data_IF_162682196748
#
_entry.id   IF_162682196748
#
_cell.length_a   1.000
_cell.length_b   1.000
_cell.length_c   1.000
_cell.angle_alpha   90.00
_cell.angle_beta   90.00
_cell.angle_gamma   90.00
#
_symmetry.space_group_name_H-M   'P 1'
#
loop_
_entity.id
_entity.type
_entity.pdbx_description
1 polymer ?
#
# COMPACT_ATOMS: atom_id res chain seq x y z
N UNK A 1 -67.37 27.05 59.00
CA UNK A 1 -66.38 27.92 57.87
C UNK A 1 -65.09 27.88 58.89
N UNK A 2 -64.01 27.21 58.27
CA UNK A 2 -62.32 27.53 58.88
C UNK A 2 -61.44 26.50 57.88
N UNK A 3 -61.60 26.91 56.72
CA UNK A 3 -60.05 26.21 56.17
C UNK A 3 -59.04 27.16 56.55
N UNK A 4 -57.98 26.39 56.92
CA UNK A 4 -56.78 26.99 56.75
C UNK A 4 -55.62 25.93 58.09
N UNK A 5 -55.00 24.74 57.33
CA UNK A 5 -54.41 24.31 58.17
C UNK A 5 -52.93 23.45 57.31
N UNK A 6 -53.35 23.20 55.85
CA UNK A 6 -52.38 22.54 55.14
C UNK A 6 -51.49 23.31 54.31
N UNK A 7 -50.76 24.30 54.56
CA UNK A 7 -50.18 25.32 53.71
C UNK A 7 -48.66 25.41 54.47
N UNK A 8 -48.63 25.37 55.57
CA UNK A 8 -47.40 25.35 56.39
C UNK A 8 -46.23 24.02 56.36
N UNK A 9 -46.49 22.73 56.44
CA UNK A 9 -46.17 21.18 55.82
C UNK A 9 -45.90 21.58 54.67
N UNK A 10 -46.55 21.59 54.11
CA UNK A 10 -46.21 21.52 51.98
C UNK A 10 -44.79 22.49 52.18
N UNK A 11 -44.44 23.82 52.56
CA UNK A 11 -43.64 24.66 52.31
C UNK A 11 -42.06 24.18 53.24
N UNK A 12 -42.25 23.31 54.37
CA UNK A 12 -40.95 22.55 54.68
C UNK A 12 -40.48 21.56 54.72
N UNK A 13 -40.91 20.78 53.83
CA UNK A 13 -40.78 19.63 52.45
C UNK A 13 -40.19 20.26 51.51
N UNK A 14 -40.77 21.10 51.21
CA UNK A 14 -40.71 21.78 49.28
C UNK A 14 -38.74 22.37 49.70
N UNK A 15 -38.53 23.06 51.09
CA UNK A 15 -36.95 23.70 50.94
C UNK A 15 -35.91 22.86 51.27
N UNK A 16 -36.18 20.89 52.21
CA UNK A 16 -35.16 20.40 51.94
C UNK A 16 -35.45 19.54 51.27
N UNK A 17 -36.08 19.32 50.09
CA UNK A 17 -35.65 17.91 49.23
C UNK A 17 -35.36 19.11 47.73
N UNK A 18 -35.34 20.61 47.69
CA UNK A 18 -34.42 21.86 46.81
C UNK A 18 -32.86 21.53 47.72
N UNK A 19 -32.50 21.69 48.76
CA UNK A 19 -31.27 21.94 49.33
C UNK A 19 -30.21 20.70 48.94
N UNK A 20 -30.90 19.22 49.21
CA UNK A 20 -30.10 18.22 48.68
C UNK A 20 -30.20 18.04 47.33
N UNK A 21 -30.78 18.75 46.62
CA UNK A 21 -30.59 18.51 45.26
C UNK A 21 -29.95 19.40 44.61
N UNK A 22 -29.41 19.73 45.07
CA UNK A 22 -28.66 21.16 44.80
C UNK A 22 -26.97 20.87 45.31
N UNK A 23 -27.06 20.01 46.38
CA UNK A 23 -25.90 19.74 46.99
C UNK A 23 -25.23 18.25 46.04
N UNK A 24 -26.27 17.41 45.75
CA UNK A 24 -26.04 16.43 44.98
C UNK A 24 -25.12 16.97 43.56
N UNK A 25 -26.28 17.88 42.81
CA UNK A 25 -25.41 18.55 41.64
C UNK A 25 -24.43 19.07 41.67
N UNK A 26 -23.76 19.84 42.98
CA UNK A 26 -22.50 20.57 43.44
C UNK A 26 -21.47 19.30 43.14
N UNK A 27 -22.16 18.21 44.11
CA UNK A 27 -20.77 17.33 43.87
C UNK A 27 -20.73 16.69 42.50
N UNK A 28 -21.63 16.01 42.27
CA UNK A 28 -21.44 15.77 40.85
C UNK A 28 -20.41 16.48 39.49
N UNK A 29 -20.67 17.78 39.72
CA UNK A 29 -19.99 18.68 38.75
C UNK A 29 -18.59 18.70 39.15
N UNK A 30 -18.11 18.54 40.56
CA UNK A 30 -16.86 18.85 40.83
C UNK A 30 -16.41 17.25 40.86
N UNK A 31 -16.75 16.14 40.49
CA UNK A 31 -16.48 14.91 40.50
C UNK A 31 -16.21 14.80 39.09
N UNK A 32 -16.99 14.94 38.38
CA UNK A 32 -16.98 15.18 36.72
C UNK A 32 -15.94 16.04 36.21
N UNK A 33 -15.81 17.69 36.62
CA UNK A 33 -14.82 18.58 36.63
C UNK A 33 -12.96 17.91 36.93
N UNK A 34 -13.20 16.91 38.21
CA UNK A 34 -11.34 16.68 38.50
C UNK A 34 -11.54 15.94 37.81
N UNK A 35 -12.39 14.49 37.37
CA UNK A 35 -11.90 13.41 36.15
C UNK A 35 -11.47 14.06 35.09
N UNK A 36 -11.80 14.76 34.68
CA UNK A 36 -11.88 15.80 32.96
C UNK A 36 -10.24 15.93 33.30
N UNK A 37 -9.92 16.98 35.06
CA UNK A 37 -8.64 17.34 34.57
C UNK A 37 -7.53 16.48 34.60
N UNK A 38 -7.52 15.44 35.45
CA UNK A 38 -6.92 14.15 35.91
C UNK A 38 -6.38 13.45 34.38
N UNK A 39 -7.92 13.43 33.48
CA UNK A 39 -7.49 12.56 32.37
C UNK A 39 -6.80 13.35 31.42
N UNK A 40 -6.93 14.62 31.23
CA UNK A 40 -6.10 15.81 30.82
C UNK A 40 -4.76 15.59 30.98
N UNK A 41 -4.09 15.94 32.46
CA UNK A 41 -3.09 15.78 32.70
C UNK A 41 -2.07 14.54 32.18
N UNK A 42 -2.65 13.14 32.29
CA UNK A 42 -2.10 12.18 32.10
C UNK A 42 -2.43 11.97 30.45
N UNK A 43 -3.03 12.43 30.13
CA UNK A 43 -2.90 12.27 28.55
C UNK A 43 -1.43 13.83 27.78
N UNK A 44 -1.79 14.34 28.67
CA UNK A 44 -0.41 15.57 28.54
C UNK A 44 1.31 15.09 28.97
N UNK A 45 1.01 14.22 29.95
CA UNK A 45 2.27 13.54 30.46
C UNK A 45 2.89 12.15 29.44
N UNK A 46 1.49 11.60 28.75
CA UNK A 46 2.50 10.38 27.61
C UNK A 46 2.44 11.27 26.66
N UNK A 47 1.89 12.20 26.25
CA UNK A 47 2.69 13.16 24.83
C UNK A 47 4.44 13.68 24.98
N UNK A 48 4.53 14.22 26.42
CA UNK A 48 5.79 14.44 26.86
C UNK A 48 6.47 13.39 26.60
N UNK A 49 6.43 12.02 27.45
CA UNK A 49 7.10 10.72 27.26
C UNK A 49 7.44 10.29 25.84
N UNK A 50 6.63 10.09 24.81
CA UNK A 50 6.48 9.79 23.71
C UNK A 50 7.72 11.42 22.53
N UNK A 51 7.30 12.44 23.14
CA UNK A 51 8.28 13.32 22.35
C UNK A 51 9.70 13.13 22.48
N UNK A 52 10.09 12.59 23.74
CA UNK A 52 11.40 12.19 24.48
C UNK A 52 12.55 11.68 23.74
N UNK A 53 11.63 10.26 23.00
CA UNK A 53 12.32 9.12 22.49
C UNK A 53 12.32 9.53 21.31
N UNK A 54 12.09 10.47 20.29
CA UNK A 54 11.80 10.79 18.90
C UNK A 54 13.12 11.32 18.68
N UNK A 55 13.91 11.00 19.10
CA UNK A 55 15.52 11.02 18.15
C UNK A 55 15.42 11.31 16.63
N UNK A 56 15.09 12.50 16.25
CA UNK A 56 15.17 12.45 14.67
C UNK A 56 16.30 11.02 14.04
N UNK A 57 15.55 10.45 13.65
CA UNK A 57 16.35 9.08 12.48
C UNK A 57 16.28 10.38 11.84
N UNK A 58 17.25 11.05 11.16
CA UNK A 58 17.87 11.58 10.22
C UNK A 58 16.86 10.94 9.24
N UNK A 59 16.02 10.53 8.58
CA UNK A 59 15.49 9.87 7.32
C UNK A 59 16.55 9.99 6.44
N UNK A 60 17.23 9.24 6.07
CA UNK A 60 18.76 8.72 4.97
C UNK A 60 17.94 8.90 3.54
N UNK A 61 17.29 9.52 3.30
CA UNK A 61 17.07 10.08 1.61
C UNK A 61 18.26 9.83 1.10
N UNK A 62 18.10 8.66 0.61
CA UNK A 62 19.06 8.18 -0.63
C UNK A 62 19.44 9.50 -1.80
N UNK A 63 18.36 9.99 -1.49
CA UNK A 63 18.70 11.11 -2.67
C UNK A 63 19.10 12.26 -2.31
N UNK A 64 19.69 12.78 -0.74
CA UNK A 64 19.65 13.52 -0.21
C UNK A 64 21.53 14.03 -0.90
N UNK A 65 21.80 15.27 -1.74
CA UNK A 65 22.64 15.55 -2.35
C UNK A 65 23.88 14.72 -2.87
N UNK A 66 23.30 13.69 -3.50
CA UNK A 66 24.47 13.01 -4.34
C UNK A 66 25.11 13.88 -5.25
N UNK A 67 26.49 14.15 -5.37
CA UNK A 67 26.82 15.27 -6.95
C UNK A 67 26.89 14.74 -7.57
N UNK A 68 26.76 15.15 -9.16
CA UNK A 68 26.03 14.85 -10.28
C UNK A 68 27.56 13.98 -10.82
N UNK A 69 28.31 13.90 -10.18
CA UNK A 69 29.90 12.67 -10.13
C UNK A 69 29.17 11.37 -9.84
N UNK A 70 28.72 11.64 -8.49
CA UNK A 70 28.26 10.09 -8.47
C UNK A 70 27.09 9.60 -8.61
N UNK A 71 26.00 9.99 -9.43
CA UNK A 71 25.26 9.46 -10.03
C UNK A 71 25.15 8.67 -11.24
N UNK A 72 26.77 9.00 -11.89
CA UNK A 72 26.94 8.38 -12.56
C UNK A 72 27.99 7.15 -12.46
N UNK A 73 27.82 6.48 -11.59
CA UNK A 73 29.14 5.73 -10.98
C UNK A 73 27.97 4.75 -10.56
N UNK A 74 28.81 3.72 -11.05
CA UNK A 74 28.10 2.07 -10.79
C UNK A 74 28.71 1.70 -9.63
N UNK A 75 29.86 2.22 -9.03
CA UNK A 75 30.32 1.72 -7.44
C UNK A 75 29.06 2.07 -6.40
N UNK A 76 28.73 2.88 -6.66
CA UNK A 76 27.39 3.28 -5.74
C UNK A 76 26.68 2.17 -5.46
N UNK A 77 26.05 1.57 -6.55
CA UNK A 77 25.36 1.05 -6.59
C UNK A 77 25.41 -0.53 -6.23
N UNK A 78 26.75 -0.87 -6.69
CA UNK A 78 27.56 -2.23 -6.26
C UNK A 78 27.77 -2.17 -4.48
N UNK A 79 28.27 -1.21 -4.17
CA UNK A 79 28.21 -0.37 -3.04
C UNK A 79 26.84 -1.14 -1.77
N UNK A 80 25.68 -0.57 -2.63
CA UNK A 80 24.17 -0.72 -2.08
C UNK A 80 23.99 -1.88 -2.16
N UNK A 81 23.82 -2.77 -3.35
CA UNK A 81 23.96 -4.34 -3.17
C UNK A 81 24.44 -5.10 -1.97
N UNK A 82 26.16 -4.61 -1.92
CA UNK A 82 26.47 -5.53 -1.13
C UNK A 82 26.13 -5.52 0.50
N UNK A 83 25.68 -3.78 0.73
CA UNK A 83 25.45 -3.61 2.03
C UNK A 83 24.22 -4.58 2.48
N UNK A 84 23.48 -4.54 1.22
CA UNK A 84 21.70 -5.04 1.35
C UNK A 84 22.18 -6.58 1.45
N UNK A 85 23.38 -7.27 1.75
CA UNK A 85 24.08 -8.84 1.28
C UNK A 85 23.71 -9.38 -0.11
N UNK A 86 23.72 -8.55 -1.00
CA UNK A 86 23.71 -9.19 -2.39
C UNK A 86 24.97 -9.53 -2.94
N UNK A 87 25.10 -10.28 -3.72
CA UNK A 87 26.16 -10.68 -4.37
C UNK A 87 26.05 -10.02 -5.38
N UNK A 88 27.22 -9.15 -6.05
CA UNK A 88 27.80 -8.44 -7.16
C UNK A 88 28.73 -9.02 -7.60
N UNK A 89 28.69 -9.73 -9.20
CA UNK A 89 29.57 -10.72 -10.06
C UNK A 89 30.31 -9.68 -10.81
N UNK A 90 29.70 -8.79 -11.46
CA UNK A 90 30.29 -7.78 -12.45
C UNK A 90 29.70 -6.67 -12.60
N UNK A 91 30.22 -5.95 -12.12
CA UNK A 91 29.72 -4.46 -11.60
C UNK A 91 29.42 -3.62 -13.03
N UNK A 92 29.72 -3.92 -14.14
CA UNK A 92 29.55 -3.37 -15.07
C UNK A 92 28.35 -3.32 -15.94
N UNK A 93 27.72 -4.77 -15.65
CA UNK A 93 26.11 -4.95 -15.74
C UNK A 93 25.43 -3.89 -14.84
N UNK A 94 25.62 -3.04 -13.76
CA UNK A 94 24.84 -2.77 -12.86
C UNK A 94 24.81 -1.51 -13.63
N UNK A 95 23.20 -0.67 -13.31
CA UNK A 95 22.69 0.20 -13.71
C UNK A 95 23.61 1.73 -12.43
N UNK A 96 23.84 2.80 -13.71
CA UNK A 96 23.82 4.36 -12.28
C UNK A 96 22.63 4.75 -11.40
N UNK A 97 22.57 5.60 -10.61
CA UNK A 97 21.72 5.87 -9.53
C UNK A 97 20.69 6.82 -11.14
N UNK A 98 21.58 7.80 -12.09
CA UNK A 98 21.07 8.41 -12.93
C UNK A 98 20.28 7.47 -14.23
N UNK A 99 20.52 6.40 -14.01
CA UNK A 99 19.88 5.67 -15.23
C UNK A 99 18.89 5.13 -14.42
N UNK A 100 18.54 5.15 -13.35
CA UNK A 100 17.12 4.37 -12.49
C UNK A 100 15.91 5.88 -12.37
N UNK A 101 17.35 7.05 -12.17
CA UNK A 101 15.92 8.43 -12.05
C UNK A 101 15.80 8.96 -13.27
N UNK A 102 16.45 8.27 -14.76
CA UNK A 102 15.73 8.54 -15.40
C UNK A 102 14.76 7.69 -15.85
N UNK A 103 14.68 6.57 -15.91
CA UNK A 103 13.39 5.47 -16.09
C UNK A 103 12.40 6.05 -14.98
N UNK A 104 12.00 6.21 -13.75
CA UNK A 104 11.36 5.92 -12.66
C UNK A 104 11.18 7.15 -11.67
N UNK A 105 12.09 8.39 -12.12
CA UNK A 105 12.16 9.52 -11.14
C UNK A 105 13.42 9.34 -10.33
N UNK A 106 13.66 10.38 -9.46
CA UNK A 106 14.82 10.00 -8.10
C UNK A 106 14.12 9.88 -7.03
N UNK A 107 13.13 9.31 -6.46
CA UNK A 107 12.18 9.44 -5.58
C UNK A 107 11.00 8.24 -5.59
N UNK A 108 10.85 7.25 -4.75
CA UNK A 108 9.88 7.05 -5.19
C UNK A 108 8.27 7.48 -5.04
N UNK A 109 7.45 7.03 -6.12
CA UNK A 109 6.12 7.35 -6.26
C UNK A 109 5.12 6.58 -5.58
N UNK A 110 4.48 7.31 -4.49
CA UNK A 110 3.19 6.42 -3.71
C UNK A 110 2.33 7.39 -3.68
N UNK A 111 1.20 6.77 -4.29
CA UNK A 111 -0.20 7.71 -4.07
C UNK A 111 -1.02 7.09 -3.10
N UNK A 112 -1.55 7.94 -2.16
CA UNK A 112 -2.82 7.60 -1.34
C UNK A 112 -2.16 7.73 0.27
N UNK A 113 -0.63 8.96 -0.10
CA UNK A 113 0.08 8.88 1.48
C UNK A 113 -0.80 10.17 2.12
N UNK A 114 -1.43 10.79 1.63
CA UNK A 114 -1.84 11.91 2.18
C UNK A 114 -3.12 11.39 2.74
N UNK A 115 -3.65 10.00 2.61
CA UNK A 115 -5.27 8.89 3.45
C UNK A 115 -4.43 8.79 4.54
N UNK A 116 -3.05 8.66 5.10
CA UNK A 116 -1.96 7.91 5.90
C UNK A 116 -3.05 8.53 7.51
N UNK A 117 -2.97 10.12 7.76
CA UNK A 117 -3.68 10.36 8.93
C UNK A 117 -4.87 10.19 9.18
N UNK A 118 -5.48 9.85 8.13
CA UNK A 118 -6.98 9.60 8.26
C UNK A 118 -7.15 7.92 8.65
N UNK A 119 -6.55 7.17 8.02
CA UNK A 119 -6.33 5.78 8.40
C UNK A 119 -5.88 5.75 9.98
N UNK A 120 -4.89 6.46 10.47
CA UNK A 120 -4.38 6.13 11.88
C UNK A 120 -5.43 6.97 12.45
N UNK A 121 -6.09 8.06 12.41
CA UNK A 121 -6.82 8.49 13.44
C UNK A 121 -8.36 7.49 13.55
N UNK A 122 -8.93 6.77 12.45
CA UNK A 122 -10.19 6.00 12.16
C UNK A 122 -9.45 4.52 12.75
N UNK A 123 -8.86 3.70 12.77
CA UNK A 123 -8.06 2.95 13.76
C UNK A 123 -7.72 2.68 14.06
N UNK A 124 -8.02 1.76 15.82
CA UNK A 124 -7.23 1.80 16.47
C UNK A 124 -5.95 1.06 16.67
N UNK A 125 -4.58 2.16 17.50
CA UNK A 125 -3.45 1.58 17.01
C UNK A 125 -3.01 0.21 17.46
N UNK A 126 -3.50 -0.80 18.42
CA UNK A 126 -3.52 -1.92 18.24
C UNK A 126 -4.13 -2.83 17.37
N UNK A 127 -4.68 -2.41 16.31
CA UNK A 127 -5.31 -3.17 15.97
C UNK A 127 -5.43 -2.66 14.23
N UNK A 128 -4.70 -1.51 13.79
CA UNK A 128 -3.91 -1.51 12.96
C UNK A 128 -3.60 -2.91 11.95
N UNK A 129 -3.68 -3.12 10.69
CA UNK A 129 -2.67 -3.87 10.22
C UNK A 129 -2.22 -3.13 8.49
N UNK A 130 -1.39 -3.63 7.74
CA UNK A 130 -1.02 -3.62 6.39
C UNK A 130 -0.89 -4.58 5.59
N UNK A 131 -1.95 -5.09 4.52
CA UNK A 131 -1.86 -6.26 3.70
C UNK A 131 -1.40 -5.84 2.31
N UNK A 132 -0.79 -6.93 1.45
CA UNK A 132 -0.17 -6.67 0.17
C UNK A 132 -1.81 -6.78 -0.66
N UNK A 133 -1.95 -5.95 -1.68
CA UNK A 133 -2.59 -6.57 -3.05
C UNK A 133 -1.80 -6.02 -4.28
N UNK A 134 -2.62 -5.95 -5.46
CA UNK A 134 -2.18 -6.04 -6.75
C UNK A 134 -2.18 -7.22 -7.43
N UNK A 135 -2.03 -7.11 -8.77
CA UNK A 135 -2.08 -7.87 -9.85
C UNK A 135 -1.03 -9.07 -10.06
N UNK A 136 -1.52 -10.00 -10.40
CA UNK A 136 -0.27 -11.17 -10.91
C UNK A 136 1.24 -9.86 -11.18
N UNK A 137 2.25 -10.68 -10.87
CA UNK A 137 3.47 -9.97 -10.93
C UNK A 137 4.02 -9.20 -10.91
N UNK A 138 3.71 -8.06 -9.80
CA UNK A 138 3.57 -6.91 -9.87
C UNK A 138 3.99 -6.41 -8.52
N UNK A 139 4.85 -7.55 -7.51
CA UNK A 139 5.59 -7.28 -6.11
C UNK A 139 5.13 -7.33 -4.87
N UNK A 140 3.96 -8.24 -4.93
CA UNK A 140 2.94 -8.30 -4.07
C UNK A 140 3.80 -9.06 -2.66
N UNK A 141 4.53 -10.44 -3.30
CA UNK A 141 5.29 -10.77 -2.35
C UNK A 141 6.43 -10.46 -1.60
N UNK A 142 6.79 -9.76 -3.01
CA UNK A 142 7.84 -8.51 -2.16
C UNK A 142 8.09 -7.60 -0.97
N UNK A 143 6.55 -6.76 -1.56
CA UNK A 143 6.72 -5.73 -0.62
C UNK A 143 5.93 -6.43 0.97
N UNK A 144 5.42 -7.23 0.74
CA UNK A 144 5.18 -8.46 1.94
C UNK A 144 6.31 -9.02 2.88
N UNK A 145 7.05 -9.49 2.30
CA UNK A 145 8.42 -9.97 2.58
C UNK A 145 9.39 -8.30 3.48
N UNK A 146 9.23 -8.09 2.79
CA UNK A 146 9.61 -6.47 3.67
C UNK A 146 9.08 -5.75 4.54
N UNK A 147 7.96 -5.86 4.45
CA UNK A 147 7.24 -5.26 5.40
C UNK A 147 7.55 -6.02 7.10
N UNK A 148 7.55 -7.78 6.67
CA UNK A 148 7.24 -8.71 7.87
C UNK A 148 8.90 -8.35 8.24
N UNK A 149 9.74 -8.21 7.49
CA UNK A 149 11.01 -8.60 7.81
C UNK A 149 11.99 -7.04 9.00
N UNK A 150 10.91 -6.18 8.48
CA UNK A 150 11.33 -4.82 8.48
C UNK A 150 10.49 -3.51 9.53
N UNK A 151 9.15 -3.95 9.39
CA UNK A 151 8.43 -3.26 10.30
C UNK A 151 7.23 -3.69 11.51
N UNK A 152 6.62 -3.08 12.03
CA UNK A 152 6.25 -3.39 13.29
C UNK A 152 5.44 -2.45 13.14
N UNK A 153 3.69 -2.06 14.07
CA UNK A 153 3.38 -1.56 14.79
C UNK A 153 3.14 -1.62 16.29
N UNK A 154 4.04 -0.41 17.60
CA UNK A 154 4.75 -0.37 18.37
C UNK A 154 3.10 -1.00 19.27
N UNK A 155 2.22 -0.72 19.06
CA UNK A 155 0.53 -0.59 20.14
C UNK A 155 0.31 -2.33 20.34
N UNK A 156 0.53 -3.00 18.93
CA UNK A 156 0.34 -4.35 18.83
C UNK A 156 1.88 -5.28 19.34
N UNK A 157 3.11 -4.51 19.30
CA UNK A 157 4.41 -5.29 20.32
C UNK A 157 3.74 -4.79 21.21
N UNK A 158 3.16 -4.20 21.92
CA UNK A 158 2.61 -4.04 23.61
C UNK A 158 2.03 -4.98 23.42
N UNK A 159 0.89 -5.19 22.96
CA UNK A 159 -0.19 -5.85 23.53
C UNK A 159 0.27 -7.76 23.36
N UNK A 160 1.35 -8.15 22.08
CA UNK A 160 1.19 -9.30 22.03
C UNK A 160 3.22 -10.04 22.03
N UNK A 161 3.82 -8.46 22.70
CA UNK A 161 4.80 -9.31 22.68
C UNK A 161 6.11 -9.15 21.39
N UNK A 162 6.63 -8.12 21.22
CA UNK A 162 7.51 -8.13 20.37
C UNK A 162 8.67 -9.29 19.26
N UNK A 163 9.04 -10.03 20.72
CA UNK A 163 9.91 -11.05 20.62
C UNK A 163 9.18 -12.31 20.20
N UNK A 164 8.17 -12.26 20.76
CA UNK A 164 7.26 -13.52 20.61
C UNK A 164 5.71 -13.65 19.66
N UNK A 165 5.40 -12.14 19.21
CA UNK A 165 4.20 -11.90 18.60
C UNK A 165 5.01 -12.90 17.17
N UNK A 166 3.73 -13.42 15.98
CA UNK A 166 3.90 -13.39 14.76
C UNK A 166 3.45 -12.38 14.01
N UNK A 167 4.53 -12.25 12.76
CA UNK A 167 4.53 -10.73 11.88
C UNK A 167 2.79 -10.35 12.12
N UNK A 168 2.03 -11.07 11.60
CA UNK A 168 0.70 -10.83 11.02
C UNK A 168 -0.03 -10.34 12.60
N UNK A 169 0.59 -10.83 14.08
CA UNK A 169 0.33 -10.03 15.10
C UNK A 169 1.30 -8.69 15.57
N UNK A 170 2.04 -8.71 15.30
CA UNK A 170 2.73 -7.29 14.77
C UNK A 170 1.90 -6.00 13.68
N UNK A 171 0.90 -6.79 12.82
CA UNK A 171 0.11 -6.20 11.52
C UNK A 171 0.74 -6.10 10.27
N UNK A 172 1.52 -6.87 10.02
CA UNK A 172 2.35 -7.18 9.04
C UNK A 172 1.75 -8.67 8.17
N UNK A 173 0.56 -8.23 7.34
CA UNK A 173 -0.94 -9.53 6.89
C UNK A 173 0.67 -10.13 5.45
N UNK A 174 0.17 -11.13 5.29
CA UNK A 174 0.63 -11.46 3.93
C UNK A 174 -0.25 -11.17 2.50
N UNK A 175 -1.55 -11.12 2.83
CA UNK A 175 -2.52 -10.63 2.28
C UNK A 175 -3.30 -9.72 2.13
N UNK A 176 -4.24 -9.12 1.73
CA UNK A 176 -5.12 -8.28 2.71
C UNK A 176 -6.69 -9.56 2.72
N UNK A 177 -7.70 -8.78 3.21
CA UNK A 177 -8.37 -9.97 3.81
C UNK A 177 -9.05 -11.28 2.36
N UNK A 178 -10.02 -10.13 1.45
CA UNK A 178 -9.94 -10.67 -0.50
C UNK A 178 -9.52 -11.19 -1.31
N UNK A 179 -7.81 -11.31 -0.75
CA UNK A 179 -7.16 -11.98 -1.50
C UNK A 179 -6.52 -10.52 -2.14
N UNK A 180 -4.62 -10.74 -2.59
CA UNK A 180 -3.73 -10.16 -2.93
C UNK A 180 -3.93 -10.02 -4.22
N UNK A 181 -5.06 -10.77 -5.06
CA UNK A 181 -4.90 -10.43 -6.72
C UNK A 181 -6.52 -10.40 -7.15
N UNK A 182 -7.36 -9.92 -5.89
CA UNK A 182 -8.74 -9.56 -6.22
C UNK A 182 -9.13 -8.05 -6.73
N UNK A 183 -9.71 -7.51 -7.42
CA UNK A 183 -10.31 -6.27 -7.53
C UNK A 183 -10.38 -5.27 -6.07
N UNK A 184 -10.02 -4.57 -5.89
CA UNK A 184 -11.06 -3.34 -4.66
C UNK A 184 -12.00 -3.55 -4.15
N UNK A 185 -12.94 -3.88 -4.65
CA UNK A 185 -14.57 -4.11 -4.79
C UNK A 185 -14.98 -5.46 -3.78
N UNK A 186 -13.90 -6.27 -4.24
CA UNK A 186 -14.17 -7.67 -3.28
C UNK A 186 -13.91 -7.92 -1.68
N UNK A 187 -13.57 -6.29 -1.77
CA UNK A 187 -13.39 -6.07 0.00
C UNK A 187 -14.97 -6.20 0.76
N UNK A 188 -15.99 -5.85 0.36
CA UNK A 188 -17.18 -6.27 0.23
C UNK A 188 -17.21 -7.66 0.14
N UNK A 189 -17.58 -7.50 -1.02
CA UNK A 189 -18.11 -9.33 -1.57
C UNK A 189 -17.60 -10.44 -1.37
N UNK A 190 -16.42 -10.99 -0.34
CA UNK A 190 -15.61 -11.53 -0.81
C UNK A 190 -14.52 -11.98 0.70
N UNK A 191 -14.54 -12.78 1.18
CA UNK A 191 -13.00 -13.01 2.27
C UNK A 191 -12.77 -14.33 1.98
N UNK A 192 -11.47 -14.37 1.78
CA UNK A 192 -10.42 -15.87 1.92
C UNK A 192 -10.70 -16.48 3.22
N UNK A 193 -10.32 -17.73 3.27
CA UNK A 193 -10.84 -18.80 4.33
C UNK A 193 -10.43 -18.29 5.85
N UNK A 194 -9.09 -18.11 5.60
CA UNK A 194 -8.07 -17.79 6.65
C UNK A 194 -8.25 -16.40 7.54
N UNK A 195 -9.21 -15.51 6.65
CA UNK A 195 -9.80 -14.53 6.79
C UNK A 195 -11.05 -13.83 6.91
N UNK A 196 -12.00 -14.39 6.89
CA UNK A 196 -13.29 -14.63 7.63
C UNK A 196 -13.54 -13.93 8.46
N UNK A 197 -13.24 -14.03 9.57
CA UNK A 197 -12.98 -12.96 11.00
C UNK A 197 -12.49 -12.12 11.18
N UNK A 198 -11.84 -11.63 10.28
CA UNK A 198 -11.10 -10.24 9.72
C UNK A 198 -11.77 -9.11 9.85
N UNK A 199 -11.84 -8.06 10.39
CA UNK A 199 -12.59 -6.75 10.16
C UNK A 199 -11.66 -6.49 8.96
N UNK A 200 -11.94 -5.77 7.99
CA UNK A 200 -11.99 -5.53 7.08
C UNK A 200 -11.37 -4.06 6.66
N UNK A 201 -12.11 -3.44 7.97
CA UNK A 201 -11.75 -1.81 8.08
C UNK A 201 -10.46 -1.35 9.01
N UNK A 202 -10.12 -2.40 9.54
CA UNK A 202 -8.61 -2.88 10.13
C UNK A 202 -7.75 -2.03 9.68
N UNK A 203 -7.50 -3.03 8.15
CA UNK A 203 -6.11 -2.68 6.98
C UNK A 203 -6.40 -1.56 6.11
N UNK A 204 -5.18 -1.49 5.77
CA UNK A 204 -4.53 -0.41 4.70
C UNK A 204 -4.01 -1.37 3.91
N UNK A 205 -4.55 -1.47 2.80
CA UNK A 205 -4.13 -2.44 1.70
C UNK A 205 -2.58 -1.72 1.11
N UNK A 206 -1.24 -2.01 0.83
CA UNK A 206 -0.64 -1.86 0.26
C UNK A 206 -0.59 -2.50 -1.58
N UNK A 207 -1.50 -1.54 -2.15
CA UNK A 207 -1.44 -2.30 -3.66
C UNK A 207 -0.47 -2.20 -4.78
N UNK A 208 0.06 -2.72 -4.75
CA UNK A 208 1.42 -2.70 -5.94
C UNK A 208 1.68 -3.05 -7.35
N UNK A 209 1.91 -2.24 -7.98
CA UNK A 209 1.65 -2.19 -9.39
C UNK A 209 2.76 -2.09 -9.86
N UNK A 210 2.70 -1.89 -11.24
CA UNK A 210 4.10 -2.04 -12.48
C UNK A 210 3.75 -1.80 -13.73
N UNK A 211 4.86 -0.80 -14.39
CA UNK A 211 4.33 -0.75 -15.50
C UNK A 211 3.31 -1.28 -16.38
N UNK A 212 2.70 -0.70 -16.83
CA UNK A 212 1.41 -1.38 -17.71
C UNK A 212 2.16 -2.41 -19.05
N UNK A 213 3.46 -1.73 -19.76
CA UNK A 213 4.07 -2.91 -20.63
C UNK A 213 4.93 -3.92 -19.83
N UNK A 214 5.86 -3.74 -19.26
CA UNK A 214 6.08 -4.89 -18.26
C UNK A 214 5.44 -5.69 -17.78
N UNK A 215 4.71 -5.12 -17.48
CA UNK A 215 3.22 -6.42 -16.40
C UNK A 215 2.64 -7.54 -17.63
N UNK A 216 2.59 -6.73 -18.96
CA UNK A 216 2.01 -7.49 -20.28
C UNK A 216 3.36 -8.17 -20.90
N UNK A 217 4.10 -7.91 -20.57
CA UNK A 217 5.56 -8.96 -21.06
C UNK A 217 5.65 -9.83 -20.11
N UNK A 218 5.56 -9.76 -18.77
CA UNK A 218 5.29 -10.96 -18.10
C UNK A 218 4.21 -11.84 -17.65
N UNK A 219 2.80 -11.16 -17.83
CA UNK A 219 1.61 -12.25 -18.38
C UNK A 219 2.17 -13.41 -19.58
N UNK A 220 2.30 -12.51 -20.56
CA UNK A 220 3.29 -13.30 -21.50
C UNK A 220 3.96 -14.91 -21.44
N UNK A 221 4.71 -14.53 -20.01
CA UNK A 221 5.62 -15.50 -19.73
C UNK A 221 4.68 -16.38 -19.01
N UNK A 222 4.10 -15.71 -17.67
CA UNK A 222 3.08 -16.83 -16.84
C UNK A 222 1.79 -15.95 -16.81
N UNK A 223 0.69 -16.52 -17.80
CA UNK A 223 -0.52 -16.28 -17.21
C UNK A 223 -1.43 -16.01 -16.18
N UNK A 224 -0.82 -17.01 -15.29
CA UNK A 224 -1.07 -17.98 -13.95
C UNK A 224 -2.97 -17.80 -13.95
N UNK A 225 -4.04 -17.14 -13.65
CA UNK A 225 -5.09 -17.18 -14.28
C UNK A 225 -5.98 -16.88 -14.66
N UNK A 226 -5.46 -15.37 -15.46
CA UNK A 226 -5.86 -14.81 -16.51
C UNK A 226 -5.65 -15.70 -17.51
N UNK A 227 -6.72 -15.68 -18.98
CA UNK A 227 -7.09 -16.85 -20.09
C UNK A 227 -7.18 -15.95 -21.30
N UNK A 228 -6.46 -16.14 -22.38
CA UNK A 228 -6.80 -15.29 -23.63
C UNK A 228 -6.12 -15.92 -24.88
N UNK A 229 -6.25 -16.27 -26.24
CA UNK A 229 -5.48 -16.26 -26.97
C UNK A 229 -4.27 -15.54 -27.25
N UNK A 230 -2.84 -16.22 -26.99
CA UNK A 230 -1.38 -15.13 -27.23
C UNK A 230 -0.06 -16.54 -27.74
N UNK A 231 -0.54 -17.61 -28.28
CA UNK A 231 0.58 -18.45 -28.74
C UNK A 231 1.52 -18.19 -29.59
N UNK A 232 1.51 -17.24 -30.72
CA UNK A 232 1.92 -16.99 -31.52
C UNK A 232 2.65 -15.35 -31.52
N UNK A 233 1.48 -14.44 -31.21
CA UNK A 233 2.07 -13.23 -30.70
C UNK A 233 1.48 -12.84 -29.50
N UNK A 234 2.04 -12.00 -28.65
CA UNK A 234 2.09 -11.64 -27.27
C UNK A 234 2.33 -10.60 -27.15
N UNK A 235 1.52 -9.33 -26.18
CA UNK A 235 0.32 -9.61 -25.65
C UNK A 235 -1.62 -10.01 -26.17
N UNK A 236 -1.25 -9.60 -27.48
CA UNK A 236 -2.15 -10.28 -28.82
C UNK A 236 -3.11 -9.04 -27.95
N UNK A 237 -3.13 -8.29 -28.18
CA UNK A 237 -4.30 -7.11 -27.98
C UNK A 237 -5.59 -7.32 -28.17
N UNK A 238 -5.31 -7.18 -29.91
CA UNK A 238 -6.28 -7.32 -30.44
C UNK A 238 -6.06 -8.37 -32.06
N UNK A 239 -7.01 -9.07 -32.11
CA UNK A 239 -7.41 -10.04 -33.20
C UNK A 239 -7.45 -9.05 -34.73
N UNK A 240 -7.96 -8.01 -35.73
CA UNK A 240 -8.12 -7.73 -36.20
C UNK A 240 -7.92 -6.04 -35.92
N UNK A 241 -6.62 -5.23 -36.23
CA UNK A 241 -6.64 -3.91 -36.64
C UNK A 241 -7.04 -3.64 -38.42
N UNK A 242 -8.09 -3.43 -37.99
CA UNK A 242 -9.21 -2.58 -39.35
C UNK A 242 -8.92 -1.01 -39.39
N UNK A 243 -9.17 -0.12 -39.83
CA UNK A 243 -8.78 1.34 -39.42
C UNK A 243 -10.75 1.46 -39.52
N UNK A 244 -11.44 0.70 -39.87
CA UNK A 244 -12.98 0.75 -39.34
C UNK A 244 -13.46 0.64 -37.84
N UNK A 245 -12.90 -0.60 -37.27
CA UNK A 245 -13.01 -1.27 -35.86
C UNK A 245 -11.96 -2.45 -35.19
N UNK A 246 -11.40 -1.77 -34.36
CA UNK A 246 -10.80 -2.50 -34.19
C UNK A 246 -10.92 -3.21 -32.81
N UNK A 247 -11.07 -4.81 -33.37
CA UNK A 247 -11.40 -5.92 -32.52
C UNK A 247 -10.42 -6.30 -31.63
N UNK A 248 -11.02 -6.06 -30.16
CA UNK A 248 -10.20 -6.43 -28.90
C UNK A 248 -9.77 -7.96 -28.79
N UNK A 249 -8.93 -8.19 -27.93
CA UNK A 249 -8.80 -10.04 -27.81
C UNK A 249 -9.11 -10.05 -26.32
N UNK A 250 -10.29 -10.91 -26.04
CA UNK A 250 -10.69 -10.91 -24.85
C UNK A 250 -10.07 -11.38 -23.53
N UNK A 251 -10.33 -11.02 -22.39
CA UNK A 251 -9.17 -11.71 -21.36
C UNK A 251 -10.32 -12.32 -20.22
N UNK A 252 -10.12 -13.54 -19.80
CA UNK A 252 -11.31 -13.78 -18.46
C UNK A 252 -9.84 -14.26 -17.30
N UNK A 253 -10.53 -13.74 -16.12
CA UNK A 253 -9.53 -13.69 -14.92
C UNK A 253 -10.22 -14.58 -13.99
N UNK A 254 -9.49 -15.86 -13.63
CA UNK A 254 -10.39 -16.50 -12.35
C UNK A 254 -9.84 -16.39 -10.85
N UNK A 255 -10.76 -14.99 -10.29
CA UNK A 255 -10.70 -14.98 -8.97
C UNK A 255 -11.46 -15.96 -7.75
N UNK A 256 -10.79 -15.75 -6.63
CA UNK A 256 -11.71 -16.22 -5.29
C UNK A 256 -13.17 -16.54 -5.58
N UNK A 257 -13.66 -15.01 -5.86
CA UNK A 257 -15.12 -15.47 -6.13
C UNK A 257 -15.76 -15.73 -7.48
N UNK A 258 -15.42 -15.92 -8.70
CA UNK A 258 -15.87 -16.13 -9.52
C UNK A 258 -14.93 -15.74 -10.75
N UNK A 259 -15.40 -15.66 -11.78
CA UNK A 259 -14.39 -15.34 -13.31
C UNK A 259 -15.02 -14.12 -13.67
N UNK A 260 -14.04 -13.02 -13.69
CA UNK A 260 -14.76 -11.83 -14.33
C UNK A 260 -14.05 -11.94 -15.99
N UNK A 261 -14.61 -11.14 -16.91
CA UNK A 261 -13.86 -10.93 -18.46
C UNK A 261 -13.77 -9.51 -18.43
N UNK A 262 -12.67 -9.17 -19.52
CA UNK A 262 -12.20 -7.74 -19.72
C UNK A 262 -11.94 -8.38 -21.39
N UNK A 263 -11.89 -6.72 -21.60
CA UNK A 263 -11.66 -6.46 -23.23
C UNK A 263 -11.05 -6.83 -23.71
N UNK A 264 -9.52 -6.62 -23.14
CA UNK A 264 -8.34 -6.94 -23.73
C UNK A 264 -7.51 -7.08 -22.15
N UNK A 265 -6.08 -7.51 -22.55
CA UNK A 265 -5.24 -7.34 -21.70
C UNK A 265 -4.61 -6.45 -20.53
N UNK A 266 -5.12 -5.05 -21.77
CA UNK A 266 -4.05 -3.67 -21.18
C UNK A 266 -5.56 -3.12 -20.59
N UNK A 267 -6.79 -3.88 -20.92
CA UNK A 267 -8.01 -3.10 -20.39
C UNK A 267 -8.32 -4.28 -18.60
N UNK A 268 -7.86 -4.99 -18.46
CA UNK A 268 -7.35 -6.01 -17.70
C UNK A 268 -6.91 -5.04 -16.76
N UNK A 269 -5.18 -4.43 -16.89
CA UNK A 269 -4.71 -3.51 -16.41
C UNK A 269 -5.68 -2.28 -15.62
N UNK A 270 -5.92 -1.58 -16.65
CA UNK A 270 -6.66 -0.13 -16.63
C UNK A 270 -8.03 -0.34 -15.41
N UNK A 271 -9.04 -1.47 -15.64
CA UNK A 271 -10.33 -1.76 -14.81
C UNK A 271 -9.79 -1.97 -13.46
N UNK A 272 -8.47 -3.04 -13.37
CA UNK A 272 -8.53 -3.69 -12.23
C UNK A 272 -7.63 -2.12 -10.99
N UNK A 273 -6.82 -1.53 -11.87
CA UNK A 273 -6.22 -0.98 -10.62
C UNK A 273 -7.17 0.96 -10.72
N UNK A 274 -7.75 1.18 -12.06
CA UNK A 274 -9.24 1.90 -11.67
C UNK A 274 -9.66 1.67 -10.48
N UNK A 275 -9.83 0.74 -9.98
CA UNK A 275 -10.79 0.21 -8.86
C UNK A 275 -10.70 0.94 -7.87
N UNK A 276 -8.58 0.96 -7.32
CA UNK A 276 -7.49 1.05 -6.26
C UNK A 276 -7.70 2.59 -6.70
N UNK A 277 -7.31 3.16 -7.94
CA UNK A 277 -6.74 4.31 -7.91
C UNK A 277 -8.45 5.44 -7.59
N UNK A 278 -9.61 5.02 -7.82
CA UNK A 278 -10.53 5.56 -7.43
C UNK A 278 -10.69 5.83 -5.93
N UNK A 279 -10.70 5.40 -5.11
CA UNK A 279 -10.45 5.48 -3.67
C UNK A 279 -9.24 6.27 -3.33
N UNK A 280 -8.18 6.35 -4.00
CA UNK A 280 -7.17 7.09 -4.00
C UNK A 280 -7.37 8.70 -4.52
N UNK A 281 -7.50 8.96 -5.53
CA UNK A 281 -7.98 10.33 -6.79
C UNK A 281 -9.39 10.95 -5.93
N UNK A 282 -10.35 10.25 -5.81
CA UNK A 282 -11.91 10.80 -5.44
C UNK A 282 -12.12 10.99 -4.01
N UNK A 283 -11.62 12.92 -3.92
CA UNK A 283 -12.23 13.47 -2.98
C UNK A 283 -13.50 13.21 -2.18
N UNK A 284 -14.25 12.72 -3.54
CA UNK A 284 -15.62 12.88 -3.61
C UNK A 284 -16.26 11.14 -2.45
N UNK A 285 -16.08 11.59 -1.39
CA UNK A 285 -16.41 10.25 -0.20
C UNK A 285 -17.64 10.09 -0.72
N UNK A 286 -18.02 9.00 -1.05
CA UNK A 286 -19.06 8.07 -1.12
C UNK A 286 -19.00 7.30 0.51
N UNK A 287 -19.94 8.06 1.05
CA UNK A 287 -20.09 7.42 2.62
C UNK A 287 -20.32 5.86 2.27
N UNK A 288 -19.19 4.68 3.72
CA UNK A 288 -19.01 3.48 2.99
C UNK A 288 -18.63 2.62 1.80
N UNK A 289 -17.56 3.35 0.56
CA UNK A 289 -17.07 3.16 -0.22
C UNK A 289 -16.02 3.24 -0.01
N UNK A 290 -15.37 4.69 0.25
CA UNK A 290 -14.19 5.21 0.40
C UNK A 290 -13.20 4.50 1.68
N UNK A 291 -11.97 3.68 1.16
CA UNK A 291 -11.16 3.78 2.58
C UNK A 291 -9.81 3.85 1.95
N UNK A 292 -8.94 3.88 3.03
CA UNK A 292 -7.32 4.31 2.56
C UNK A 292 -6.91 2.96 2.13
N UNK A 293 -6.10 3.50 1.02
CA UNK A 293 -5.09 2.50 0.13
C UNK A 293 -3.66 3.09 -0.35
N UNK A 294 -2.78 2.95 -0.26
CA UNK A 294 -1.58 3.11 -0.55
C UNK A 294 -1.80 2.40 -2.15
N UNK A 295 -0.75 2.88 -3.02
CA UNK A 295 -0.19 2.48 -4.43
C UNK A 295 1.03 2.44 -4.82
N UNK A 296 1.67 1.32 -5.17
CA UNK A 296 3.36 1.62 -4.91
C UNK A 296 3.71 0.76 -6.10
N UNK A 297 4.71 1.69 -6.59
CA UNK A 297 5.47 0.80 -7.97
C UNK A 297 6.17 -0.18 -7.33
N UNK A 298 6.00 -1.51 -7.99
CA UNK A 298 7.38 -2.39 -8.25
C UNK A 298 8.82 -1.77 -7.91
N UNK A 299 8.84 -1.17 -9.19
CA UNK A 299 10.20 -0.72 -9.16
C UNK A 299 10.65 0.48 -8.09
N UNK A 300 9.73 0.58 -7.56
CA UNK A 300 10.59 1.43 -5.80
C UNK A 300 10.49 0.17 -4.70
N UNK A 301 9.91 -0.47 -4.68
CA UNK A 301 10.31 -1.64 -4.00
C UNK A 301 12.04 -2.31 -4.05
N UNK A 302 12.15 -1.96 -5.27
CA UNK A 302 13.60 -2.68 -5.53
C UNK A 302 14.52 -1.99 -5.75
N UNK A 303 14.17 -0.40 -6.10
CA UNK A 303 15.29 0.63 -6.10
C UNK A 303 15.58 1.47 -5.51
N UNK A 304 14.40 1.60 -4.49
CA UNK A 304 14.20 2.95 -3.36
C UNK A 304 13.80 1.70 -2.27
N UNK A 305 14.25 0.30 -2.02
CA UNK A 305 13.28 -0.53 -1.14
C UNK A 305 13.29 0.18 0.32
N UNK A 306 14.60 0.66 1.24
CA UNK A 306 14.32 1.01 2.32
C UNK A 306 13.36 2.17 2.42
N UNK A 307 13.32 3.32 2.09
CA UNK A 307 12.77 4.45 1.75
C UNK A 307 11.05 4.43 1.39
N UNK A 308 10.97 3.66 0.38
CA UNK A 308 9.38 2.97 0.09
C UNK A 308 8.75 1.94 1.56
N UNK A 309 9.36 1.34 1.80
CA UNK A 309 9.15 0.38 3.08
C UNK A 309 9.03 1.37 4.11
N UNK A 310 10.06 2.17 4.39
CA UNK A 310 9.46 3.16 5.54
C UNK A 310 7.82 3.78 5.61
N UNK A 311 8.20 4.85 4.65
CA UNK A 311 7.14 5.47 4.09
C UNK A 311 5.67 4.49 4.27
N UNK A 312 5.92 3.40 3.83
CA UNK A 312 4.70 2.31 4.05
C UNK A 312 3.96 2.21 5.65
N UNK A 313 5.36 1.73 6.18
CA UNK A 313 5.74 1.51 7.69
C UNK A 313 4.44 3.09 8.36
N UNK A 314 5.40 3.40 8.14
CA UNK A 314 4.76 4.97 9.02
C UNK A 314 3.43 5.70 8.99
N UNK A 315 3.05 5.21 7.36
CA UNK A 315 1.33 5.26 7.02
C UNK A 315 0.73 4.90 8.00
N UNK A 316 0.57 3.61 8.17
CA UNK A 316 -0.12 2.79 9.41
C UNK A 316 0.03 3.18 11.01
N UNK A 317 1.19 3.65 11.25
CA UNK A 317 1.86 4.31 12.59
C UNK A 317 2.87 3.76 12.82
N UNK A 318 3.27 2.43 12.13
CA UNK A 318 4.60 1.54 12.27
C UNK A 318 5.83 2.22 12.50
N UNK A 319 6.87 1.37 13.16
CA UNK A 319 8.39 1.49 13.01
C UNK A 319 9.17 0.95 12.59
N UNK A 320 10.15 1.16 11.77
CA UNK A 320 11.14 0.50 11.20
C UNK A 320 12.46 -0.11 12.33
N UNK A 321 12.04 -1.49 12.48
CA UNK A 321 13.16 -1.95 13.62
C UNK A 321 14.09 -0.89 13.84
N UNK A 322 14.43 -0.52 15.24
CA UNK A 322 15.75 0.26 15.05
C UNK A 322 17.02 -0.54 15.85
N UNK A 323 16.56 -1.40 16.28
CA UNK A 323 17.38 -2.70 16.90
C UNK A 323 18.65 -3.63 16.04
N UNK A 324 18.52 -3.60 15.01
CA UNK A 324 18.97 -4.14 13.68
C UNK A 324 18.71 -3.42 12.15
N UNK A 325 19.56 -3.83 11.41
CA UNK A 325 20.18 -2.84 10.06
C UNK A 325 18.85 -3.33 9.32
N UNK A 326 18.03 -2.88 8.62
CA UNK A 326 17.25 -2.77 7.28
C UNK A 326 17.48 -3.94 6.58
N UNK A 327 17.16 -5.21 6.64
CA UNK A 327 16.86 -6.49 5.75
C UNK A 327 16.24 -6.68 4.06
N UNK A 328 17.05 -6.60 3.62
CA UNK A 328 16.77 -6.65 2.16
C UNK A 328 16.10 -8.19 1.60
N UNK A 329 15.25 -8.23 0.60
CA UNK A 329 15.02 -9.53 0.29
C UNK A 329 16.08 -9.93 -1.19
N UNK A 330 17.29 -10.46 -0.51
CA UNK A 330 18.43 -10.70 -1.86
C UNK A 330 17.97 -11.37 -2.56
N UNK A 331 17.33 -12.61 -2.18
CA UNK A 331 17.36 -13.91 -2.72
C UNK A 331 15.73 -13.83 -2.97
N UNK A 332 14.93 -14.42 -4.72
CA UNK A 332 14.04 -14.05 -4.63
C UNK A 332 12.88 -14.46 -4.03
N UNK A 333 11.93 -13.60 -3.83
CA UNK A 333 10.75 -13.70 -3.11
C UNK A 333 9.73 -14.50 -3.62
N UNK A 334 9.97 -15.68 -4.37
CA UNK A 334 8.94 -16.36 -4.60
C UNK A 334 9.77 -17.87 -4.49
N UNK A 335 10.80 -18.16 -3.30
CA UNK A 335 11.48 -18.80 -3.22
C UNK A 335 10.63 -19.91 -2.97
N UNK A 336 9.92 -19.77 -1.79
CA UNK A 336 8.75 -20.87 -1.09
C UNK A 336 7.60 -20.91 -1.44
N UNK A 337 7.44 -20.30 -2.34
CA UNK A 337 6.08 -20.59 -3.95
C UNK A 337 6.33 -21.93 -4.84
N UNK A 338 5.60 -22.92 -4.44
CA UNK A 338 5.92 -24.00 -5.65
C UNK A 338 5.20 -23.76 -7.01
N UNK A 339 6.37 -23.97 -7.88
CA UNK A 339 5.95 -23.62 -9.56
C UNK A 339 6.58 -22.27 -10.01
N UNK A 340 7.45 -22.25 -9.41
CA UNK A 340 8.02 -20.79 -9.30
C UNK A 340 9.98 -20.71 -9.99
N UNK A 341 10.15 -21.51 -10.71
CA UNK A 341 11.79 -22.03 -10.88
C UNK A 341 12.43 -20.68 -11.53
N UNK A 342 12.33 -20.08 -11.82
CA UNK A 342 12.74 -18.75 -12.88
C UNK A 342 12.74 -17.30 -11.88
N UNK A 343 12.34 -17.53 -10.50
CA UNK A 343 12.59 -16.07 -9.85
C UNK A 343 14.03 -15.31 -9.67
N UNK A 344 13.59 -14.30 -9.88
CA UNK A 344 15.50 -13.20 -9.80
C UNK A 344 15.99 -13.10 -8.70
N UNK A 345 17.07 -12.65 -8.29
CA UNK A 345 17.41 -12.31 -7.12
C UNK A 345 17.52 -10.80 -6.94
N UNK A 346 18.20 -10.06 -5.83
CA UNK A 346 17.93 -8.64 -5.80
C UNK A 346 18.96 -8.24 -7.06
N UNK A 347 20.26 -8.67 -7.26
CA UNK A 347 21.51 -8.03 -8.09
C UNK A 347 20.64 -8.18 -9.41
N UNK A 348 20.00 -9.16 -9.99
CA UNK A 348 19.39 -9.24 -11.43
C UNK A 348 17.81 -8.84 -11.71
N UNK A 349 17.54 -8.23 -10.90
CA UNK A 349 16.10 -7.51 -10.31
C UNK A 349 16.61 -5.93 -10.54
N UNK A 350 17.85 -5.51 -10.00
CA UNK A 350 18.20 -4.32 -10.63
C UNK A 350 18.79 -4.20 -11.58
N UNK A 351 19.59 -5.11 -12.34
CA UNK A 351 20.34 -5.37 -14.36
C UNK A 351 18.89 -5.24 -14.76
N UNK A 352 17.91 -5.83 -14.39
CA UNK A 352 16.78 -6.16 -15.64
C UNK A 352 15.66 -4.96 -15.57
N UNK A 353 15.31 -4.42 -14.32
CA UNK A 353 14.62 -3.72 -14.28
C UNK A 353 14.82 -2.11 -14.54
N UNK A 354 16.64 -1.69 -14.87
CA UNK A 354 17.12 -0.65 -15.19
C UNK A 354 17.34 -0.58 -16.38
N UNK A 355 17.06 -1.37 -17.23
CA UNK A 355 17.21 -1.41 -18.46
C UNK A 355 16.11 -0.62 -19.33
N UNK A 356 15.90 0.37 -20.23
CA UNK A 356 15.20 1.32 -21.05
C UNK A 356 13.95 -0.03 -21.46
N UNK A 357 12.74 0.09 -21.54
CA UNK A 357 11.71 -0.47 -22.62
C UNK A 357 12.61 -0.24 -24.10
N UNK A 358 12.21 -1.93 -24.85
CA UNK A 358 12.74 -1.96 -26.34
C UNK A 358 11.49 -1.27 -27.18
N UNK A 359 11.99 -0.79 -28.25
CA UNK A 359 10.95 0.00 -29.18
C UNK A 359 9.57 -1.21 -29.26
N UNK A 360 8.75 -0.58 -29.27
CA UNK A 360 6.93 -0.99 -28.87
C UNK A 360 7.06 -2.20 -27.55
N UNK A 361 7.99 -1.92 -26.79
CA UNK A 361 7.77 -2.84 -25.59
C UNK A 361 8.30 -4.19 -26.57
N UNK A 362 8.70 -4.57 -27.59
CA UNK A 362 9.39 -5.84 -28.58
C UNK A 362 7.50 -6.07 -29.11
N UNK A 363 6.38 -5.40 -28.96
CA UNK A 363 5.05 -5.73 -29.63
C UNK A 363 4.95 -5.72 -30.79
N UNK A 364 3.82 -6.39 -31.75
CA UNK A 364 3.45 -6.06 -32.97
C UNK A 364 3.06 -4.89 -32.76
N UNK A 365 3.61 -4.09 -34.29
CA UNK A 365 2.97 -2.32 -33.93
C UNK A 365 1.32 -2.41 -33.67
N UNK A 366 0.59 -3.44 -34.07
CA UNK A 366 -0.79 -3.12 -34.07
C UNK A 366 -1.50 -3.33 -32.68
N UNK A 367 -0.90 -4.05 -31.81
CA UNK A 367 -0.90 -4.43 -30.12
C UNK A 367 -0.22 -2.87 -29.66
N UNK A 368 1.17 -2.27 -30.00
CA UNK A 368 1.64 -1.42 -29.50
C UNK A 368 0.86 -0.37 -29.61
N UNK A 369 0.26 0.08 -30.80
CA UNK A 369 -1.27 1.19 -30.90
C UNK A 369 -2.18 1.07 -29.96
N UNK A 370 -2.65 0.04 -30.19
CA UNK A 370 -3.94 -0.56 -29.26
C UNK A 370 -3.76 0.21 -28.04
N UNK A 371 -2.33 -0.58 -27.28
CA UNK A 371 -2.47 -0.16 -26.07
C UNK A 371 -1.97 1.10 -25.60
N UNK A 372 -1.00 1.85 -26.79
CA UNK A 372 -0.95 2.92 -26.51
C UNK A 372 -2.41 4.06 -26.19
N UNK A 373 -3.37 3.87 -27.69
CA UNK A 373 -4.84 4.31 -27.55
C UNK A 373 -5.25 3.71 -26.29
N UNK A 374 -5.67 2.81 -25.71
CA UNK A 374 -5.66 2.38 -24.57
C UNK A 374 -5.64 2.90 -23.18
N UNK A 375 -4.32 3.08 -22.93
CA UNK A 375 -3.85 3.94 -22.12
C UNK A 375 -3.80 4.92 -21.95
N UNK A 376 -3.89 6.19 -23.03
CA UNK A 376 -4.24 7.27 -23.31
C UNK A 376 -5.61 8.02 -23.26
N UNK A 377 -6.90 6.78 -23.50
CA UNK A 377 -8.10 7.01 -23.00
C UNK A 377 -8.47 6.52 -21.99
N UNK A 378 -7.59 6.16 -20.77
CA UNK A 378 -7.95 6.42 -19.76
C UNK A 378 -8.11 7.64 -18.64
N UNK A 379 -9.10 8.39 -19.66
CA UNK A 379 -8.94 9.86 -18.82
C UNK A 379 -9.53 9.99 -17.32
N UNK A 380 -10.07 9.07 -16.96
CA UNK A 380 -10.65 9.25 -15.55
C UNK A 380 -9.25 9.08 -14.54
N UNK A 381 -8.10 8.44 -15.02
CA UNK A 381 -7.28 8.72 -13.34
C UNK A 381 -5.78 8.82 -14.28
N UNK A 382 -5.62 9.09 -15.36
CA UNK A 382 -4.36 9.42 -16.39
C UNK A 382 -3.30 8.59 -15.30
N UNK A 383 -3.04 7.41 -15.05
CA UNK A 383 -2.83 6.72 -13.99
C UNK A 383 -0.58 6.65 -14.41
N UNK A 384 -0.72 6.33 -15.66
CA UNK A 384 0.45 5.73 -16.00
C UNK A 384 1.01 7.87 -15.73
N UNK A 385 0.91 8.49 -15.62
CA UNK A 385 1.28 9.72 -15.59
C UNK A 385 1.70 9.75 -14.37
N UNK A 386 0.50 9.91 -13.13
CA UNK A 386 0.28 10.21 -12.10
C UNK A 386 1.73 8.72 -11.17
N UNK A 387 1.81 7.88 -12.29
CA UNK A 387 2.91 6.96 -11.65
C UNK A 387 4.71 7.03 -12.58
N UNK A 388 4.56 8.36 -12.69
CA UNK A 388 5.53 8.66 -14.12
C UNK A 388 6.19 7.59 -14.61
N UNK A 389 5.08 6.59 -15.18
CA UNK A 389 5.63 5.86 -16.26
C UNK A 389 5.60 5.96 -17.50
N UNK A 390 6.32 6.00 -18.41
CA UNK A 390 6.75 6.18 -19.75
C UNK A 390 6.19 5.21 -20.86
N UNK A 391 5.50 5.75 -21.97
CA UNK A 391 5.66 4.48 -22.89
C UNK A 391 6.93 4.26 -23.67
N UNK A 392 6.97 2.94 -24.16
CA UNK A 392 7.67 2.39 -24.93
C UNK A 392 8.75 3.38 -26.09
N UNK A 393 9.74 3.82 -26.91
CA UNK A 393 9.35 4.45 -27.77
C UNK A 393 9.03 3.85 -29.11
N UNK A 394 8.36 4.10 -30.15
CA UNK A 394 8.41 4.05 -31.45
C UNK A 394 9.63 3.51 -32.12
N UNK A 395 10.34 3.61 -32.29
CA UNK A 395 11.71 3.86 -33.08
C UNK A 395 12.98 3.41 -32.31
#
# INVERSE_FOLDING_TARGET
>A
MMQKSGSEAARKIARTTTSRAIQAITLFLVVVGTITLAGDFYFLTNLRKSRKNHRSQKLVSTARTHSSATLHDRSVVANLLRDAGATVKDESKLPTLGQIADLYGPRPVILGLEHCERFRTSVPASERMLGAAGMFSTGTNLVTHLLKKNCYIPERAEKYGLETATKEQLGMRWQVPWGKHTPADYKIKHATEKAQQINKDLILPCVTIRSPWRWMQSMCKNPYTARWPHANICPHLVVNASESSQQWNPVSVKYGAGTENYTSLVHLWIEWYGQYARLVLNDDFVENQSYPVLIIRMEDLIFYTQETVTQICQCAGGVIYADKPFEYVVESAKKDSPGHDTSIGLTEAWIKYSKPLQPHAGFVPEDYLAGIDALNHDDLFKLVELLHYHHPPSD
#
